data_IF_625266660420
#
_entry.id   IF_625266660420
#
_cell.length_a   1.000
_cell.length_b   1.000
_cell.length_c   1.000
_cell.angle_alpha   90.00
_cell.angle_beta   90.00
_cell.angle_gamma   90.00
#
_symmetry.space_group_name_H-M   'P 1'
#
loop_
_entity.id
_entity.type
_entity.pdbx_description
1 polymer ?
#
# COMPACT_ATOMS: atom_id res chain seq x y z
N UNK A 1 22.11 18.53 13.63
CA UNK A 1 20.51 18.08 14.10
C UNK A 1 19.32 18.98 14.17
N UNK A 2 18.11 18.07 13.59
CA UNK A 2 17.07 18.71 13.88
C UNK A 2 17.13 19.26 12.00
N UNK A 3 16.81 18.23 10.97
CA UNK A 3 15.01 18.43 10.75
C UNK A 3 14.48 19.48 9.96
N UNK A 4 14.37 19.33 8.47
CA UNK A 4 13.81 20.29 7.60
C UNK A 4 12.64 19.29 7.72
N UNK A 5 11.17 18.98 7.75
CA UNK A 5 10.33 18.02 7.89
C UNK A 5 9.50 18.49 6.14
N UNK A 6 9.58 18.19 5.45
CA UNK A 6 9.20 18.45 3.93
C UNK A 6 7.24 18.01 4.20
N UNK A 7 6.89 19.12 3.69
CA UNK A 7 5.54 19.09 3.88
C UNK A 7 4.69 17.73 3.59
N UNK A 8 4.23 17.16 3.88
CA UNK A 8 3.04 16.12 3.99
C UNK A 8 2.36 16.91 2.64
N UNK A 9 1.85 16.87 1.45
CA UNK A 9 1.56 17.17 1.02
C UNK A 9 -0.27 16.23 0.82
N UNK A 10 -0.90 17.08 1.24
CA UNK A 10 -2.58 16.29 1.52
C UNK A 10 -3.11 15.40 0.33
N UNK A 11 -2.93 14.12 0.11
CA UNK A 11 -2.76 13.02 -0.91
C UNK A 11 -4.85 12.95 -0.85
N UNK A 12 -5.31 13.30 -1.73
CA UNK A 12 -6.79 13.12 -1.80
C UNK A 12 -7.11 11.68 -1.67
N UNK A 13 -7.47 10.89 -0.36
CA UNK A 13 -7.88 9.95 -0.86
C UNK A 13 -9.43 9.32 -1.35
N UNK A 14 -8.82 9.36 -2.36
CA UNK A 14 -10.67 8.27 -2.63
C UNK A 14 -10.95 7.28 -2.19
N UNK A 15 -12.08 7.19 -1.80
CA UNK A 15 -12.24 6.20 -0.95
C UNK A 15 -12.14 4.66 -1.27
N UNK A 16 -11.05 4.26 -1.11
CA UNK A 16 -11.24 2.96 -1.87
C UNK A 16 -11.61 1.77 -0.57
N UNK A 17 -12.79 0.99 -0.73
CA UNK A 17 -13.33 0.34 -0.46
C UNK A 17 -12.27 -0.91 -0.43
N UNK A 18 -12.52 -1.49 1.23
CA UNK A 18 -11.38 -2.50 1.04
C UNK A 18 -11.14 -3.81 0.10
N UNK A 19 -12.43 -4.13 -0.64
CA UNK A 19 -12.40 -5.05 -1.54
C UNK A 19 -11.76 -4.58 -2.98
N UNK A 20 -11.74 -3.05 -3.27
CA UNK A 20 -10.87 -3.30 -4.31
C UNK A 20 -9.57 -2.69 -4.21
N UNK A 21 -8.88 -2.55 -2.81
CA UNK A 21 -7.69 -2.16 -2.47
C UNK A 21 -7.29 -3.73 -2.96
N UNK A 22 -7.87 -4.78 -2.25
CA UNK A 22 -7.58 -6.53 -2.18
C UNK A 22 -6.88 -6.66 -3.61
N UNK A 23 -8.06 -6.41 -4.37
CA UNK A 23 -8.24 -6.78 -5.89
C UNK A 23 -6.55 -5.98 -6.52
N UNK A 24 -6.34 -4.77 -5.86
CA UNK A 24 -5.74 -4.11 -6.77
C UNK A 24 -4.22 -4.76 -5.96
N UNK A 25 -3.72 -5.03 -4.77
CA UNK A 25 -2.83 -6.01 -3.71
C UNK A 25 -2.13 -6.42 -5.05
N UNK A 26 -3.59 -7.41 -5.67
CA UNK A 26 -3.60 -9.28 -6.05
C UNK A 26 -3.05 -8.79 -7.33
N UNK A 27 -3.28 -7.72 -7.81
CA UNK A 27 -2.74 -7.26 -9.44
C UNK A 27 -1.16 -6.85 -9.42
N UNK A 28 -1.24 -6.02 -8.31
CA UNK A 28 0.36 -5.60 -8.45
C UNK A 28 1.36 -6.78 -8.00
N UNK A 29 0.63 -7.95 -7.16
CA UNK A 29 1.59 -8.90 -6.89
C UNK A 29 2.12 -10.04 -8.22
N UNK A 30 0.68 -10.03 -8.93
CA UNK A 30 0.75 -10.55 -9.99
C UNK A 30 2.09 -10.21 -11.08
N UNK A 31 1.94 -9.03 -11.18
CA UNK A 31 2.45 -7.82 -12.54
C UNK A 31 3.77 -7.97 -12.10
N UNK A 32 4.61 -8.39 -11.02
CA UNK A 32 5.47 -8.02 -10.32
C UNK A 32 6.32 -8.58 -9.48
N UNK A 33 7.55 -8.95 -9.09
CA UNK A 33 7.95 -9.45 -7.89
C UNK A 33 8.07 -8.05 -6.85
N UNK A 34 7.46 -8.33 -5.55
CA UNK A 34 7.81 -7.32 -4.81
C UNK A 34 8.24 -7.55 -3.40
N UNK A 35 9.42 -7.09 -2.69
CA UNK A 35 10.15 -7.21 -2.01
C UNK A 35 9.78 -7.41 -0.21
N UNK A 36 9.10 -6.06 -0.09
CA UNK A 36 7.99 -6.24 0.90
C UNK A 36 7.33 -5.22 1.03
N UNK A 37 6.24 -5.48 1.96
CA UNK A 37 5.05 -4.40 2.63
C UNK A 37 5.38 -3.06 2.96
N UNK A 38 6.44 -2.42 2.43
CA UNK A 38 6.65 -1.26 2.51
C UNK A 38 6.60 -0.93 0.98
N UNK A 39 7.24 -1.69 0.02
CA UNK A 39 7.68 -1.49 -1.30
C UNK A 39 6.34 -1.79 -2.05
N UNK A 40 5.49 -2.46 -1.42
CA UNK A 40 3.89 -2.57 -1.91
C UNK A 40 2.90 -1.35 -1.57
N UNK A 41 3.36 -0.92 -0.26
CA UNK A 41 2.41 0.47 0.01
C UNK A 41 3.14 1.55 -0.74
N UNK A 42 4.50 1.64 -1.04
CA UNK A 42 4.73 2.93 -2.31
C UNK A 42 4.08 2.57 -3.36
N UNK A 43 3.90 1.20 -4.30
CA UNK A 43 3.44 1.41 -5.16
C UNK A 43 2.20 1.36 -5.35
N UNK A 44 1.20 1.03 -4.42
CA UNK A 44 0.29 1.85 -4.18
C UNK A 44 0.01 3.16 -4.03
N UNK A 45 0.53 4.04 -3.13
CA UNK A 45 1.06 5.40 -3.04
C UNK A 45 0.91 6.32 -4.40
N UNK A 46 2.06 5.09 -5.03
CA UNK A 46 1.69 5.59 -6.86
C UNK A 46 0.81 5.74 -7.46
N UNK A 47 -0.58 5.19 -7.11
CA UNK A 47 -1.46 4.97 -7.73
C UNK A 47 -2.46 5.82 -7.15
N UNK A 48 -2.36 6.60 -6.36
CA UNK A 48 -3.04 7.39 -5.16
C UNK A 48 -4.00 6.37 -4.38
N UNK A 49 -3.09 5.03 -3.41
CA UNK A 49 -4.41 4.63 -2.68
C UNK A 49 -3.11 4.82 -1.43
N UNK A 50 -3.48 5.17 -0.55
CA UNK A 50 -2.80 5.80 0.67
C UNK A 50 -3.17 4.61 1.56
N UNK A 51 -2.47 3.65 2.34
CA UNK A 51 -3.00 2.65 3.10
C UNK A 51 -2.00 2.75 4.25
N UNK A 52 -1.81 2.32 5.41
CA UNK A 52 -1.28 1.94 6.70
C UNK A 52 -0.57 0.58 6.11
N UNK A 53 0.72 0.75 7.19
CA UNK A 53 1.24 -0.78 6.89
C UNK A 53 0.60 -1.99 8.17
N UNK A 54 -0.54 -1.50 8.60
CA UNK A 54 -1.35 -2.13 9.89
C UNK A 54 -2.49 -2.60 8.65
N UNK A 55 -3.06 -1.91 7.57
CA UNK A 55 -4.05 -2.13 6.97
C UNK A 55 -3.39 -3.23 5.79
N UNK A 56 -2.27 -2.95 5.53
CA UNK A 56 -1.59 -3.17 4.62
C UNK A 56 -1.33 -5.23 4.98
N UNK A 57 -0.79 -5.40 5.97
CA UNK A 57 -0.55 -6.31 6.17
C UNK A 57 -2.24 -7.31 6.40
N UNK A 58 -3.12 -6.97 7.05
CA UNK A 58 -4.22 -7.38 7.28
C UNK A 58 -4.72 -7.94 6.02
N UNK A 59 -4.68 -7.37 5.07
CA UNK A 59 -4.98 -7.35 3.36
C UNK A 59 -3.92 -8.32 2.99
N UNK A 60 -3.21 -8.32 3.51
CA UNK A 60 -2.01 -9.85 2.49
C UNK A 60 -2.51 -10.74 3.78
N UNK A 61 -2.66 -11.15 4.62
CA UNK A 61 -3.14 -11.91 5.65
C UNK A 61 -4.31 -12.34 5.08
N UNK A 62 -5.46 -11.75 4.56
CA UNK A 62 -6.72 -11.88 4.21
C UNK A 62 -6.99 -12.75 2.63
N UNK A 63 -5.96 -12.12 1.63
CA UNK A 63 -6.12 -12.68 0.25
C UNK A 63 -4.93 -14.08 0.38
N UNK A 64 -3.85 -14.75 1.68
CA UNK A 64 -3.29 -15.54 1.79
C UNK A 64 -1.83 -15.10 1.08
N UNK A 65 -1.81 -13.76 0.89
CA UNK A 65 -0.58 -13.84 -0.04
C UNK A 65 0.73 -13.09 0.70
N UNK A 66 1.26 -13.79 1.84
CA UNK A 66 2.55 -13.69 2.45
C UNK A 66 3.08 -14.10 2.54
N UNK A 67 4.46 -13.08 1.54
CA UNK A 67 5.65 -13.59 1.68
C UNK A 67 6.30 -12.62 2.85
N UNK A 68 6.95 -13.11 3.97
CA UNK A 68 7.52 -12.11 4.98
C UNK A 68 8.35 -10.93 4.60
#
# INVERSE_FOLDING_TARGET
MKIVKSPQTATQTIPQTMPARRARIVAILTAKQVASQHELGELLLAEGISVTQTTLSRDLEAIGAVKQ
#
